data_IF_638032594776
#
_entry.id   IF_638032594776
#
_cell.length_a   1.000
_cell.length_b   1.000
_cell.length_c   1.000
_cell.angle_alpha   90.00
_cell.angle_beta   90.00
_cell.angle_gamma   90.00
#
_symmetry.space_group_name_H-M   'P 1'
#
loop_
_entity.id
_entity.type
_entity.pdbx_description
1 polymer ?
#
# COMPACT_ATOMS: atom_id res chain seq x y z
N UNK A 1 -9.54 0.78 -27.81
CA UNK A 1 -8.77 1.61 -27.11
C UNK A 1 -7.58 1.44 -25.81
N UNK A 2 -6.41 1.94 -26.15
CA UNK A 2 -5.58 1.67 -25.13
C UNK A 2 -5.83 2.11 -23.61
N UNK A 3 -5.60 1.57 -22.26
CA UNK A 3 -5.84 2.12 -21.42
C UNK A 3 -4.51 2.71 -21.06
N UNK A 4 -4.58 4.13 -21.06
CA UNK A 4 -3.28 4.50 -20.15
C UNK A 4 -3.11 4.88 -19.23
N UNK A 5 -2.00 5.12 -18.39
CA UNK A 5 -2.32 5.47 -16.69
C UNK A 5 -0.85 6.21 -16.78
N UNK A 6 -1.45 7.90 -16.57
CA UNK A 6 -0.13 8.90 -16.42
C UNK A 6 -0.14 8.65 -15.06
N UNK A 7 1.49 9.05 -14.82
CA UNK A 7 2.11 9.17 -13.50
C UNK A 7 2.44 10.87 -13.08
N UNK A 8 1.41 11.01 -12.22
CA UNK A 8 2.04 12.47 -11.95
C UNK A 8 2.48 12.77 -10.65
N UNK A 9 3.65 12.77 -10.03
CA UNK A 9 4.65 13.10 -8.82
C UNK A 9 3.90 14.50 -8.12
N UNK A 10 3.57 14.76 -6.35
CA UNK A 10 2.99 15.58 -6.06
C UNK A 10 4.37 15.31 -4.48
N UNK A 11 4.97 16.17 -4.07
CA UNK A 11 5.61 16.71 -2.99
C UNK A 11 4.50 16.71 -1.80
N UNK A 12 3.92 15.81 -1.18
CA UNK A 12 3.26 16.02 -0.05
C UNK A 12 3.75 16.84 1.16
N UNK A 13 5.23 16.81 0.97
CA UNK A 13 5.88 17.71 2.01
C UNK A 13 7.04 18.20 1.78
N UNK A 14 7.37 19.64 1.73
CA UNK A 14 8.67 20.08 0.98
C UNK A 14 9.66 20.12 1.23
N UNK A 15 10.33 19.37 2.47
CA UNK A 15 11.23 19.20 2.64
C UNK A 15 12.02 17.44 2.80
N UNK A 16 10.33 16.56 2.33
CA UNK A 16 10.85 14.92 2.45
C UNK A 16 11.06 14.49 0.76
N UNK A 17 12.38 13.71 0.68
CA UNK A 17 12.57 13.21 -0.51
C UNK A 17 11.64 12.00 -0.58
N UNK A 18 11.39 11.38 0.43
CA UNK A 18 10.85 9.67 1.02
C UNK A 18 9.54 9.82 1.08
N UNK A 19 8.69 10.58 0.88
CA UNK A 19 7.18 10.92 0.79
C UNK A 19 6.73 11.63 -0.36
N UNK A 20 5.95 10.56 -0.88
CA UNK A 20 4.81 11.11 -2.23
C UNK A 20 3.68 11.09 -2.20
N UNK A 21 3.06 12.30 -2.92
CA UNK A 21 1.43 11.93 -2.99
C UNK A 21 1.68 11.62 -4.96
N UNK A 22 1.17 10.67 -5.47
CA UNK A 22 1.03 10.58 -6.63
C UNK A 22 -0.51 10.44 -7.50
N UNK A 23 -0.79 11.39 -8.20
CA UNK A 23 -2.13 11.06 -8.87
C UNK A 23 -1.88 10.55 -10.20
N UNK A 24 -2.93 10.21 -10.35
CA UNK A 24 -2.91 9.07 -11.39
C UNK A 24 -4.11 9.74 -12.67
N UNK A 25 -3.55 9.68 -14.07
CA UNK A 25 -4.55 9.88 -15.23
C UNK A 25 -4.66 9.17 -16.05
N UNK A 26 -6.02 8.83 -16.66
CA UNK A 26 -5.76 8.43 -18.00
C UNK A 26 -6.63 9.60 -19.31
N UNK A 27 -5.53 10.19 -20.11
CA UNK A 27 -5.64 11.59 -20.23
C UNK A 27 -5.90 12.14 -19.71
N UNK A 28 -6.81 13.10 -19.73
CA UNK A 28 -7.52 14.23 -18.96
C UNK A 28 -8.27 13.48 -17.88
N UNK A 29 -8.47 12.52 -17.31
CA UNK A 29 -10.05 11.29 -16.50
C UNK A 29 -8.31 11.52 -15.65
N UNK A 30 -9.37 12.22 -14.46
CA UNK A 30 -8.55 11.52 -12.92
C UNK A 30 -9.02 9.87 -12.49
N UNK A 31 -8.10 8.73 -12.23
CA UNK A 31 -8.47 8.01 -11.72
C UNK A 31 -8.05 7.13 -10.42
N UNK A 32 -7.15 8.26 -9.46
CA UNK A 32 -7.01 7.60 -8.89
C UNK A 32 -5.91 7.99 -8.05
N UNK A 33 -5.49 8.03 -6.63
CA UNK A 33 -4.47 8.44 -6.33
C UNK A 33 -3.59 7.82 -5.06
N UNK A 34 -2.09 7.58 -4.64
CA UNK A 34 -1.67 6.83 -4.23
C UNK A 34 -0.78 7.84 -2.71
N UNK A 35 -0.96 7.75 -1.14
CA UNK A 35 0.30 8.23 -1.03
C UNK A 35 1.83 7.02 -0.65
N UNK A 36 2.63 7.37 -0.92
CA UNK A 36 4.05 6.48 -0.54
C UNK A 36 5.07 6.76 0.21
N UNK A 37 5.65 6.20 1.20
CA UNK A 37 6.71 6.55 1.62
C UNK A 37 7.91 5.45 1.64
N UNK A 38 9.48 6.05 1.30
CA UNK A 38 10.39 4.87 0.80
C UNK A 38 11.46 5.33 1.55
N UNK A 39 12.31 4.50 1.76
CA UNK A 39 13.51 4.19 1.49
C UNK A 39 14.11 3.53 1.19
N UNK A 40 15.49 2.82 1.45
CA UNK A 40 16.21 2.45 0.36
C UNK A 40 15.84 1.18 -0.16
N UNK A 41 15.56 0.56 1.21
CA UNK A 41 15.11 -1.16 0.26
C UNK A 41 13.54 -1.08 0.01
N UNK A 42 12.59 -0.20 0.49
CA UNK A 42 11.30 -0.68 0.33
C UNK A 42 10.45 0.82 0.20
N UNK A 43 9.76 0.63 -0.33
CA UNK A 43 8.29 1.75 -0.03
C UNK A 43 6.93 1.42 -0.26
N UNK A 44 6.41 2.17 0.71
CA UNK A 44 5.27 1.59 1.69
C UNK A 44 3.99 2.48 1.57
N UNK A 45 2.91 1.95 1.26
CA UNK A 45 1.62 2.28 0.47
C UNK A 45 1.00 2.92 1.78
N UNK A 46 0.77 4.05 2.01
CA UNK A 46 -0.37 4.43 2.97
C UNK A 46 -1.51 4.39 3.03
N UNK A 47 -1.67 4.76 1.31
CA UNK A 47 -3.26 5.08 1.01
C UNK A 47 -3.46 4.86 -0.80
N UNK A 48 -3.93 4.30 -1.58
CA UNK A 48 -4.47 3.97 -2.75
C UNK A 48 -6.17 3.69 -2.83
N UNK A 49 -6.29 4.47 -3.69
CA UNK A 49 -7.33 4.55 -4.19
C UNK A 49 -7.78 4.67 -5.84
N UNK A 50 -8.86 4.42 -6.41
CA UNK A 50 -9.18 4.56 -6.76
C UNK A 50 -10.90 4.84 -7.10
N UNK A 51 -10.82 6.19 -8.30
CA UNK A 51 -12.25 6.37 -8.31
C UNK A 51 -13.38 5.55 -8.43
N UNK A 52 -14.75 5.41 -7.88
CA UNK A 52 -15.63 4.51 -7.85
C UNK A 52 -15.72 3.86 -9.41
N UNK A 53 -16.06 4.70 -10.16
CA UNK A 53 -16.88 4.71 -11.36
C UNK A 53 -15.79 3.71 -12.34
N UNK A 54 -14.57 3.62 -11.89
CA UNK A 54 -13.28 3.57 -12.49
C UNK A 54 -12.98 1.89 -12.22
N UNK A 55 -13.42 1.22 -11.03
CA UNK A 55 -13.08 0.37 -10.70
C UNK A 55 -13.72 -0.78 -11.65
N UNK A 56 -12.44 -1.98 -11.13
CA UNK A 56 -12.68 -3.36 -12.62
C UNK A 56 -12.52 -3.07 -13.66
N UNK A 57 -11.13 -2.12 -14.18
CA UNK A 57 -11.28 -1.77 -15.13
C UNK A 57 -9.84 -1.67 -15.43
N UNK A 58 -9.02 -2.47 -14.84
CA UNK A 58 -7.81 -2.85 -15.07
C UNK A 58 -6.78 -1.85 -14.41
N UNK A 59 -7.39 -0.54 -14.03
CA UNK A 59 -6.72 0.56 -13.67
C UNK A 59 -5.09 0.23 -12.45
N UNK A 60 -6.01 -0.75 -11.14
CA UNK A 60 -4.96 -1.04 -10.16
C UNK A 60 -3.97 -1.48 -10.08
N UNK A 61 -4.28 -2.72 -11.47
CA UNK A 61 -2.81 -2.96 -11.84
C UNK A 61 -1.68 -2.26 -12.92
N UNK A 62 -2.75 -1.57 -13.20
CA UNK A 62 -0.85 -0.46 -14.02
C UNK A 62 -0.43 0.65 -12.88
N UNK A 63 -1.55 1.02 -11.84
CA UNK A 63 -1.18 1.84 -11.00
C UNK A 63 0.17 0.86 -10.12
N UNK A 64 -0.14 -0.35 -9.54
CA UNK A 64 0.88 -1.27 -8.76
C UNK A 64 2.22 -1.08 -9.93
N UNK A 65 1.77 -1.69 -11.32
CA UNK A 65 3.63 -1.73 -12.31
C UNK A 65 3.84 -0.64 -12.09
N UNK A 66 3.04 0.51 -12.17
CA UNK A 66 4.31 2.16 -12.65
C UNK A 66 4.49 2.44 -11.64
N UNK A 67 4.02 2.10 -9.68
CA UNK A 67 4.66 2.58 -8.56
C UNK A 67 6.25 1.57 -8.66
N UNK A 68 5.82 -0.16 -9.09
CA UNK A 68 7.13 -0.58 -8.86
C UNK A 68 8.24 0.01 -9.82
N UNK A 69 7.78 0.19 -11.12
CA UNK A 69 9.11 0.84 -12.29
C UNK A 69 9.43 1.89 -11.28
N UNK A 70 8.22 3.14 -10.78
CA UNK A 70 9.04 4.41 -10.45
C UNK A 70 10.20 3.99 -9.31
N UNK A 71 9.86 3.67 -8.05
CA UNK A 71 10.23 3.04 -6.85
C UNK A 71 11.69 2.17 -7.06
N UNK A 72 11.73 0.85 -7.90
CA UNK A 72 12.87 -0.21 -8.34
C UNK A 72 12.58 -0.72 -6.71
N UNK A 73 11.43 -1.08 -6.21
CA UNK A 73 12.38 -1.85 -4.50
C UNK A 73 10.68 -2.60 -4.45
N UNK A 74 10.76 -3.40 -2.85
CA UNK A 74 9.86 -4.15 -2.62
C UNK A 74 8.60 -3.18 -2.33
N UNK A 75 7.23 -3.05 -2.57
CA UNK A 75 6.31 -3.11 -2.35
C UNK A 75 5.72 -3.53 -1.04
N UNK A 76 5.07 -2.41 -0.04
CA UNK A 76 4.57 -2.73 1.19
C UNK A 76 3.03 -1.95 1.72
N UNK A 77 2.28 -2.80 1.86
CA UNK A 77 1.05 -1.81 2.48
C UNK A 77 0.35 -3.40 2.95
N UNK A 78 -0.79 -2.50 3.98
CA UNK A 78 -1.81 -3.58 4.81
C UNK A 78 -2.87 -3.67 3.90
N UNK A 79 -3.53 -4.72 4.21
CA UNK A 79 -4.66 -4.94 3.96
C UNK A 79 -5.78 -5.48 5.39
N UNK A 80 -7.09 -5.55 5.51
CA UNK A 80 -7.75 -5.94 7.21
C UNK A 80 -7.92 -7.10 6.91
N UNK A 81 -7.15 -7.26 8.03
CA UNK A 81 -6.78 -8.82 8.70
C UNK A 81 -8.66 -9.62 8.41
N UNK A 82 -8.70 -10.72 7.47
CA UNK A 82 -9.96 -11.83 7.39
C UNK A 82 -10.64 -11.79 8.44
N UNK A 83 -12.03 -11.19 9.32
CA UNK A 83 -12.09 -11.95 10.38
C UNK A 83 -13.68 -11.94 9.94
N UNK A 84 -14.27 -12.88 10.12
CA UNK A 84 -15.86 -14.02 9.99
C UNK A 84 -17.02 -13.23 10.30
N UNK A 85 -16.61 -12.44 12.00
CA UNK A 85 -17.28 -11.43 12.52
C UNK A 85 -17.36 -9.86 11.84
N UNK A 86 -16.67 -9.94 10.91
CA UNK A 86 -17.31 -8.26 10.53
C UNK A 86 -18.12 -7.91 9.31
N UNK A 87 -18.82 -6.79 9.11
CA UNK A 87 -19.53 -6.42 8.31
C UNK A 87 -19.32 -7.02 7.13
N UNK A 88 -18.03 -6.20 6.79
CA UNK A 88 -17.54 -6.12 5.52
C UNK A 88 -16.46 -7.12 4.78
N UNK A 89 -16.84 -8.45 5.34
CA UNK A 89 -15.77 -9.63 4.98
C UNK A 89 -15.73 -9.78 3.48
N UNK A 90 -16.53 -9.88 3.21
CA UNK A 90 -16.85 -9.86 1.27
C UNK A 90 -15.96 -8.96 0.64
N UNK A 91 -16.14 -7.91 0.77
CA UNK A 91 -15.13 -6.43 0.54
C UNK A 91 -13.72 -6.77 0.65
N UNK A 92 -13.02 -7.59 2.13
CA UNK A 92 -12.09 -7.38 2.46
C UNK A 92 -11.36 -8.59 1.43
N UNK A 93 -12.03 -9.84 1.75
CA UNK A 93 -11.58 -11.37 0.45
C UNK A 93 -11.34 -10.69 -0.65
N UNK A 94 -12.71 -9.65 -1.48
CA UNK A 94 -11.83 -9.04 -2.71
C UNK A 94 -11.07 -8.05 -2.62
N UNK A 95 -10.35 -7.71 -1.92
CA UNK A 95 -8.99 -6.53 -1.95
C UNK A 95 -7.55 -7.95 -1.66
N UNK A 96 -7.92 -8.75 -0.92
CA UNK A 96 -7.01 -9.59 -0.72
C UNK A 96 -6.56 -10.24 -1.89
N UNK A 97 -7.85 -10.80 -2.47
CA UNK A 97 -7.52 -11.82 -3.48
C UNK A 97 -7.05 -10.81 -4.98
N UNK A 98 -7.89 -9.83 -5.08
CA UNK A 98 -6.84 -8.07 -5.80
C UNK A 98 -5.23 -8.40 -5.79
N UNK A 99 -4.54 -8.22 -4.40
CA UNK A 99 -3.43 -8.04 -4.38
C UNK A 99 -2.34 -9.24 -4.40
N UNK A 100 -3.28 -10.58 -4.33
CA UNK A 100 -2.45 -11.77 -4.70
C UNK A 100 -2.52 -12.32 -6.00
N UNK A 101 -3.42 -11.86 -6.67
CA UNK A 101 -3.50 -11.82 -7.99
C UNK A 101 -2.50 -11.32 -8.59
N UNK A 102 -2.29 -10.12 -7.76
CA UNK A 102 -1.33 -9.11 -8.70
C UNK A 102 -0.11 -9.36 -8.03
N UNK A 103 0.76 -10.67 -7.61
CA UNK A 103 1.97 -10.81 -7.29
C UNK A 103 2.15 -10.37 -5.69
N UNK A 104 1.01 -9.76 -4.83
CA UNK A 104 1.73 -9.73 -3.46
C UNK A 104 1.92 -10.77 -2.93
N UNK A 105 2.50 -10.85 -2.03
CA UNK A 105 2.31 -12.46 -1.22
C UNK A 105 2.28 -11.43 0.54
N UNK A 106 1.85 -12.61 1.67
CA UNK A 106 1.47 -12.01 2.76
C UNK A 106 2.98 -12.42 3.60
N UNK A 107 3.15 -11.37 4.23
CA UNK A 107 4.41 -11.13 5.14
C UNK A 107 4.45 -12.65 6.49
N UNK A 108 3.56 -12.83 6.76
CA UNK A 108 2.57 -13.84 8.06
C UNK A 108 3.23 -12.71 9.34
N UNK A 109 2.62 -11.45 8.93
CA UNK A 109 2.46 -10.77 10.07
C UNK A 109 1.81 -9.49 10.02
N UNK A 110 1.26 -9.15 11.40
CA UNK A 110 -0.11 -8.26 11.44
C UNK A 110 0.53 -6.94 11.96
N UNK A 111 -0.25 -5.95 11.58
CA UNK A 111 -0.41 -4.62 11.76
C UNK A 111 -1.28 -4.37 12.87
N UNK A 112 -1.27 -3.87 14.51
CA UNK A 112 -2.41 -3.67 14.84
C UNK A 112 -2.27 -1.96 15.37
N UNK A 113 -3.69 -1.43 15.25
CA UNK A 113 -3.75 -0.17 15.31
C UNK A 113 -5.09 0.06 15.77
N UNK A 114 -5.39 0.83 16.66
CA UNK A 114 -7.03 1.41 17.56
C UNK A 114 -7.59 -0.02 17.36
N UNK A 115 -7.20 -0.69 17.87
CA UNK A 115 -8.18 -2.79 17.84
C UNK A 115 -8.58 -2.93 16.74
N UNK A 116 -8.06 -2.59 15.81
CA UNK A 116 -7.90 -3.36 14.34
C UNK A 116 -6.74 -3.99 13.59
N UNK A 117 -7.49 -5.10 13.11
CA UNK A 117 -6.04 -6.32 12.81
C UNK A 117 -5.38 -6.06 11.38
N UNK A 118 -4.58 -5.47 10.83
CA UNK A 118 -4.21 -5.45 9.72
C UNK A 118 -3.12 -6.52 8.87
N UNK A 119 -3.13 -7.48 7.83
CA UNK A 119 -2.35 -8.35 7.37
C UNK A 119 -1.49 -7.25 6.19
N UNK A 120 -0.27 -7.56 6.56
CA UNK A 120 1.43 -7.14 6.02
C UNK A 120 0.80 -7.74 4.72
N UNK A 121 1.27 -6.89 3.72
CA UNK A 121 1.35 -7.70 2.03
C UNK A 121 2.62 -7.31 1.77
N UNK A 122 2.91 -7.82 0.70
CA UNK A 122 4.83 -7.08 -0.10
C UNK A 122 5.02 -7.66 -1.36
N UNK A 123 5.20 -7.06 -1.97
CA UNK A 123 5.42 -7.55 -3.87
C UNK A 123 7.07 -6.80 -3.84
N UNK A 124 8.15 -8.58 -4.07
CA UNK A 124 9.42 -8.51 -4.07
C UNK A 124 10.07 -9.46 -3.37
N UNK A 125 11.15 -9.31 -3.44
CA UNK A 125 12.01 -11.15 -3.62
C UNK A 125 11.66 -11.30 -1.89
N UNK A 126 11.79 -10.60 -1.60
CA UNK A 126 11.35 -10.77 -0.02
C UNK A 126 10.97 -9.93 0.93
N UNK A 127 9.73 -9.84 1.81
CA UNK A 127 9.86 -8.88 3.43
C UNK A 127 10.91 -8.51 4.30
N UNK A 128 10.94 -7.18 4.28
CA UNK A 128 12.35 -6.91 4.59
C UNK A 128 11.56 -6.02 6.20
N UNK A 129 11.93 -6.76 7.17
CA UNK A 129 10.89 -6.33 8.25
C UNK A 129 11.58 -5.08 8.97
N UNK A 130 13.11 -5.07 8.49
CA UNK A 130 13.54 -3.82 9.29
C UNK A 130 13.43 -2.41 8.50
N UNK A 131 13.69 -2.53 7.00
CA UNK A 131 12.88 -1.57 6.41
C UNK A 131 11.59 -0.79 6.91
N UNK A 132 10.86 -2.06 7.17
CA UNK A 132 9.24 -2.01 7.27
C UNK A 132 8.95 -1.09 8.39
N UNK A 133 9.91 -1.40 9.66
CA UNK A 133 10.13 -1.01 10.66
C UNK A 133 10.20 0.59 10.81
N UNK A 134 11.72 0.67 10.32
CA UNK A 134 12.22 2.14 9.95
C UNK A 134 11.00 3.16 9.24
N UNK A 135 10.50 2.95 8.48
CA UNK A 135 9.48 3.85 7.48
C UNK A 135 8.48 3.95 8.96
N UNK A 136 7.79 2.89 9.80
CA UNK A 136 7.09 3.31 10.63
C UNK A 136 7.30 4.40 11.49
N UNK A 137 8.41 3.84 12.08
CA UNK A 137 9.86 4.61 13.04
C UNK A 137 9.65 6.01 12.64
N UNK A 138 9.80 6.56 11.26
CA UNK A 138 9.92 7.91 10.70
C UNK A 138 8.91 8.75 11.00
N UNK A 139 7.92 7.97 10.91
CA UNK A 139 6.53 8.58 10.56
C UNK A 139 6.00 9.13 12.34
N UNK A 140 6.52 8.36 12.84
CA UNK A 140 5.98 8.44 14.47
C UNK A 140 7.27 9.65 15.21
N UNK A 141 8.39 9.76 14.63
CA UNK A 141 9.10 10.63 15.20
C UNK A 141 8.67 11.95 14.99
N UNK A 142 8.33 12.05 12.75
CA UNK A 142 7.64 13.60 12.92
C UNK A 142 6.02 13.53 12.78
N UNK A 143 5.62 12.90 13.88
CA UNK A 143 4.34 13.02 14.23
C UNK A 143 3.20 13.25 13.41
N UNK A 144 3.38 12.45 12.25
CA UNK A 144 2.39 12.66 11.06
C UNK A 144 1.00 11.64 11.30
N UNK A 145 1.17 10.58 11.83
CA UNK A 145 0.82 9.66 12.51
C UNK A 145 0.64 9.92 13.95
N UNK A 146 -0.64 9.68 14.69
CA UNK A 146 -0.54 9.62 16.19
C UNK A 146 -1.14 8.67 16.23
N UNK A 147 -0.24 7.51 16.43
CA UNK A 147 -1.01 6.22 16.36
C UNK A 147 0.28 5.32 17.17
N UNK A 148 -0.40 3.94 17.91
CA UNK A 148 0.50 3.22 18.50
C UNK A 148 0.83 1.62 16.96
N UNK A 149 2.19 1.70 16.73
CA UNK A 149 2.03 0.27 16.13
C UNK A 149 2.42 -0.94 16.68
N UNK A 150 2.09 -1.78 16.84
CA UNK A 150 2.50 -3.16 17.30
C UNK A 150 2.35 -4.00 15.88
N UNK A 151 3.35 -4.68 16.24
CA UNK A 151 3.97 -6.05 15.12
C UNK A 151 4.14 -7.19 15.70
N UNK A 152 3.33 -7.94 15.04
CA UNK A 152 2.83 -9.39 15.64
C UNK A 152 3.37 -10.05 14.15
N UNK A 153 4.02 -11.76 14.14
CA UNK A 153 4.04 -12.35 13.22
C UNK A 153 3.18 -13.77 13.60
N UNK A 154 2.83 -14.45 12.20
CA UNK A 154 2.14 -15.90 12.66
C UNK A 154 3.12 -16.93 13.53
N UNK A 155 2.22 -17.09 14.68
CA UNK A 155 2.62 -18.82 15.23
C UNK A 155 2.86 -19.69 13.80
N UNK A 156 4.33 -20.41 13.52
CA UNK A 156 4.36 -21.28 12.64
C UNK A 156 4.06 -22.91 13.94
N UNK A 157 3.01 -23.12 12.89
CA UNK A 157 2.56 -24.69 13.20
C UNK A 157 3.10 -25.91 13.02
#
# INVERSE_FOLDING_TARGET
>A
AEERVSLEEFLSYQDRDDAHFFAFYNEEEFVGFAFAISNQKAFYISFFAIMPHLRSHGYGREIIEKLIDFYQRTMILEVERLDEDCDNLEQRKSRMDFYLQNGFKTANAFLEYEGMSFEILYRGDHFDEEAYRNIFQKLQEENYFDFRIEYRRFSDH
#
